data_IF_080498379294
#
_entry.id   IF_080498379294
#
_cell.length_a   1.000
_cell.length_b   1.000
_cell.length_c   1.000
_cell.angle_alpha   90.00
_cell.angle_beta   90.00
_cell.angle_gamma   90.00
#
_symmetry.space_group_name_H-M   'P 1'
#
loop_
_entity.id
_entity.type
_entity.pdbx_description
1 polymer ?
#
# COMPACT_ATOMS: atom_id res chain seq x y z
N UNK A 1 -5.73 5.69 12.89
CA UNK A 1 -4.67 5.52 12.25
C UNK A 1 -3.58 5.11 12.72
N UNK A 2 -3.42 5.85 14.24
CA UNK A 2 -2.43 5.33 14.86
C UNK A 2 -2.42 4.11 15.44
N UNK A 3 -3.35 3.06 15.23
CA UNK A 3 -3.27 1.92 15.38
C UNK A 3 -2.54 0.74 14.59
N UNK A 4 -2.94 1.30 13.15
CA UNK A 4 -2.23 0.73 11.66
C UNK A 4 -0.42 1.04 11.98
N UNK A 5 -0.16 2.19 11.96
CA UNK A 5 1.20 2.66 12.32
C UNK A 5 1.69 1.96 13.27
N UNK A 6 1.52 1.72 14.28
CA UNK A 6 1.84 0.27 15.64
C UNK A 6 2.09 -0.62 15.09
N UNK A 7 0.61 -1.32 14.44
CA UNK A 7 0.39 -2.54 13.79
C UNK A 7 1.79 -3.08 12.70
N UNK A 8 2.15 -2.11 11.78
CA UNK A 8 3.13 -1.97 10.84
C UNK A 8 4.48 -2.09 11.59
N UNK A 9 4.73 -1.21 12.33
CA UNK A 9 6.36 -0.85 13.23
C UNK A 9 6.53 -1.82 13.54
N UNK A 10 5.33 -2.98 14.45
CA UNK A 10 5.89 -4.34 15.30
C UNK A 10 5.85 -5.13 14.50
N UNK A 11 4.94 -5.70 13.24
CA UNK A 11 5.36 -5.80 12.00
C UNK A 11 6.32 -6.11 11.57
N UNK A 12 7.36 -5.15 11.33
CA UNK A 12 7.93 -4.88 10.33
C UNK A 12 9.91 -5.23 11.06
N UNK A 13 9.09 -5.20 12.45
CA UNK A 13 10.33 -5.45 13.40
C UNK A 13 10.51 -7.10 13.54
N UNK A 14 9.47 -7.69 14.09
CA UNK A 14 9.56 -9.38 14.30
C UNK A 14 9.10 -10.15 13.49
N UNK A 15 8.42 -9.77 12.37
CA UNK A 15 7.96 -10.28 11.70
C UNK A 15 7.83 -9.99 10.28
N UNK A 16 8.93 -9.68 9.61
CA UNK A 16 9.46 -9.10 8.25
C UNK A 16 8.73 -9.94 6.98
N UNK A 17 8.54 -11.46 6.72
CA UNK A 17 8.14 -12.26 6.67
C UNK A 17 6.00 -11.81 6.07
N UNK A 18 5.41 -11.81 7.04
CA UNK A 18 4.81 -11.12 7.29
C UNK A 18 4.34 -9.74 6.49
N UNK A 19 5.07 -8.95 7.30
CA UNK A 19 5.30 -7.29 6.73
C UNK A 19 5.29 -7.46 5.27
N UNK A 20 5.96 -8.36 4.65
CA UNK A 20 6.12 -8.37 2.93
C UNK A 20 5.15 -9.27 2.28
N UNK A 21 4.11 -9.58 3.01
CA UNK A 21 2.56 -10.22 2.29
C UNK A 21 1.40 -8.89 2.58
N UNK A 22 1.26 -8.03 3.54
CA UNK A 22 0.44 -6.76 3.55
C UNK A 22 0.80 -5.86 2.94
N UNK A 23 -0.23 -5.55 2.31
CA UNK A 23 0.07 -3.85 1.09
C UNK A 23 1.18 -4.35 0.22
N UNK A 24 1.47 -5.35 -0.27
CA UNK A 24 2.43 -5.63 -1.34
C UNK A 24 2.04 -4.66 -2.55
N UNK A 25 2.81 -3.92 -3.21
CA UNK A 25 2.10 -3.15 -3.97
C UNK A 25 2.87 -4.01 -5.69
N UNK A 26 2.17 -3.82 -6.82
CA UNK A 26 2.06 -4.10 -7.87
C UNK A 26 2.93 -3.90 -8.98
N UNK A 27 3.50 -4.61 -9.46
CA UNK A 27 4.39 -3.86 -11.13
C UNK A 27 3.15 -3.59 -12.07
N UNK A 28 2.75 -2.96 -12.96
CA UNK A 28 2.37 -3.02 -14.73
C UNK A 28 2.26 -3.64 -15.47
N UNK A 29 3.12 -5.09 -15.00
CA UNK A 29 4.12 -6.11 -16.01
C UNK A 29 5.31 -6.45 -15.92
N UNK A 30 5.39 -7.58 -16.90
CA UNK A 30 6.78 -8.19 -16.35
C UNK A 30 7.71 -7.46 -16.91
N UNK A 31 9.00 -6.59 -16.25
CA UNK A 31 9.78 -5.96 -16.39
C UNK A 31 9.29 -4.42 -16.34
N UNK A 32 8.24 -4.37 -15.44
CA UNK A 32 7.90 -2.78 -15.37
C UNK A 32 8.06 -2.82 -13.47
N UNK A 33 8.20 -0.97 -13.58
CA UNK A 33 8.19 -0.82 -12.02
C UNK A 33 7.10 -1.04 -11.38
N UNK A 34 7.16 -0.94 -9.96
CA UNK A 34 5.98 -1.19 -8.57
C UNK A 34 5.62 -0.30 -8.59
N UNK A 35 4.52 0.02 -8.10
CA UNK A 35 3.82 1.65 -7.37
C UNK A 35 4.63 1.88 -5.92
N UNK A 36 4.90 3.17 -5.97
CA UNK A 36 5.47 3.62 -4.97
C UNK A 36 4.75 4.39 -4.03
N UNK A 37 4.69 4.03 -2.75
CA UNK A 37 3.94 4.92 -1.72
C UNK A 37 3.93 6.28 -1.73
N UNK A 38 2.94 7.15 -1.79
CA UNK A 38 3.06 8.30 -1.45
C UNK A 38 1.60 8.89 -0.71
N UNK A 39 1.66 9.96 -0.36
CA UNK A 39 0.31 10.85 0.20
C UNK A 39 -0.97 11.08 -0.57
N UNK A 40 -0.52 10.91 -2.21
CA UNK A 40 -1.25 11.18 -3.10
C UNK A 40 -1.45 10.03 -4.55
N UNK A 41 -2.27 9.46 -4.72
CA UNK A 41 -1.84 8.51 -6.29
C UNK A 41 -1.85 9.00 -7.49
N UNK A 42 -0.72 9.60 -7.68
CA UNK A 42 -0.51 9.54 -9.20
C UNK A 42 0.06 8.59 -9.99
N UNK A 43 -1.21 7.90 -10.44
CA UNK A 43 -0.34 6.68 -11.11
C UNK A 43 -2.08 6.37 -12.40
N UNK A 44 -1.84 7.38 -13.00
CA UNK A 44 -2.16 7.09 -14.91
C UNK A 44 -1.69 6.80 -15.57
N UNK A 45 -1.88 6.06 -16.93
CA UNK A 45 -0.96 5.38 -17.47
C UNK A 45 -0.34 6.70 -18.47
N UNK A 46 -1.28 7.68 -18.73
CA UNK A 46 -0.82 8.78 -19.65
C UNK A 46 -0.03 9.71 -18.85
N UNK A 47 0.98 9.53 -18.15
CA UNK A 47 1.70 10.74 -17.87
C UNK A 47 1.64 10.56 -16.34
N UNK A 48 1.16 9.65 -15.65
CA UNK A 48 1.41 9.43 -14.01
C UNK A 48 2.58 9.36 -13.34
N UNK A 49 3.02 9.61 -12.43
CA UNK A 49 4.36 9.49 -11.37
C UNK A 49 4.21 8.12 -10.86
N UNK A 50 3.69 7.03 -11.43
CA UNK A 50 3.54 5.97 -10.17
C UNK A 50 3.35 5.70 -9.34
N UNK A 51 2.63 6.68 -8.64
CA UNK A 51 2.77 6.74 -6.96
C UNK A 51 1.29 6.54 -6.92
N UNK A 52 1.28 5.58 -5.65
CA UNK A 52 -0.04 5.00 -5.18
C UNK A 52 -0.05 5.16 -3.53
N UNK A 53 -1.43 5.89 -3.30
CA UNK A 53 -1.89 5.67 -1.54
C UNK A 53 -2.77 4.32 -2.03
N UNK A 54 -2.89 3.69 -2.33
CA UNK A 54 -3.27 2.65 -2.36
C UNK A 54 -2.77 1.68 -1.64
N UNK A 55 -2.98 0.73 -0.20
CA UNK A 55 -2.40 -0.74 0.14
C UNK A 55 -2.73 -1.54 -1.26
N UNK A 56 -1.55 -1.74 -1.35
CA UNK A 56 -1.08 -2.93 -2.69
C UNK A 56 -1.54 -2.07 -3.80
N UNK A 57 -1.29 -1.41 -4.20
CA UNK A 57 -1.68 -0.24 -5.58
C UNK A 57 -0.42 -1.29 -6.68
N UNK A 58 -1.23 -0.98 -7.68
CA UNK A 58 -0.56 -1.41 -8.98
C UNK A 58 0.22 -0.37 -9.58
N UNK A 59 0.70 -0.20 -10.12
CA UNK A 59 1.47 1.00 -11.45
C UNK A 59 0.73 0.67 -12.62
N UNK A 60 0.51 1.36 -12.62
CA UNK A 60 0.23 1.34 -14.59
C UNK A 60 0.58 2.77 -15.10
N UNK A 61 1.65 3.28 -14.69
CA UNK A 61 2.47 4.19 -15.65
C UNK A 61 3.31 3.46 -16.15
N UNK A 62 4.03 4.25 -17.26
CA UNK A 62 4.61 3.84 -18.46
C UNK A 62 6.20 3.39 -17.89
N UNK A 63 6.54 4.51 -16.66
CA UNK A 63 8.02 4.46 -16.59
C UNK A 63 8.38 4.92 -15.34
N UNK A 64 7.56 5.10 -14.50
CA UNK A 64 7.40 6.00 -13.28
C UNK A 64 7.31 4.78 -12.24
N UNK A 65 7.29 5.18 -11.02
CA UNK A 65 7.38 4.36 -9.90
C UNK A 65 8.59 3.64 -9.01
N UNK A 66 8.58 2.50 -8.04
CA UNK A 66 9.40 2.16 -7.61
C UNK A 66 10.08 0.80 -8.05
N UNK A 67 11.38 0.81 -8.18
CA UNK A 67 12.54 -0.12 -8.58
C UNK A 67 11.98 -1.71 -7.85
N UNK A 68 11.49 -1.83 -6.75
CA UNK A 68 11.18 -2.91 -5.90
C UNK A 68 10.17 -2.77 -5.37
N UNK A 69 9.17 -3.87 -4.67
CA UNK A 69 7.86 -3.88 -4.47
C UNK A 69 8.23 -3.14 -2.83
N UNK A 70 7.42 -2.42 -2.56
CA UNK A 70 6.71 -1.73 -1.31
C UNK A 70 5.50 -2.62 -0.53
N UNK A 71 5.71 -2.52 0.85
CA UNK A 71 4.70 -3.18 1.55
C UNK A 71 4.03 -2.99 2.45
N UNK A 72 3.32 -2.83 3.74
CA UNK A 72 2.79 -2.16 4.88
C UNK A 72 3.84 -1.08 5.70
N UNK A 73 4.58 -1.51 5.91
CA UNK A 73 5.52 -0.06 6.72
C UNK A 73 6.00 0.55 6.23
N UNK A 74 5.96 0.32 4.26
CA UNK A 74 6.34 1.42 3.39
C UNK A 74 5.02 2.19 3.18
N UNK A 75 4.12 2.09 3.19
CA UNK A 75 2.61 2.31 3.18
C UNK A 75 2.36 2.67 4.32
N UNK A 76 2.91 3.32 5.76
CA UNK A 76 2.21 3.76 6.78
C UNK A 76 3.61 4.98 6.70
N UNK A 77 4.80 4.65 6.47
CA UNK A 77 5.75 5.60 6.04
C UNK A 77 5.58 6.83 4.98
N UNK A 78 4.95 6.13 3.54
CA UNK A 78 4.48 6.82 2.18
C UNK A 78 3.15 7.46 2.57
N UNK A 79 2.27 6.85 3.13
CA UNK A 79 1.56 7.27 2.74
C UNK A 79 0.61 7.66 3.79
N UNK A 80 0.50 7.44 5.29
CA UNK A 80 0.08 8.03 6.63
C UNK A 80 -0.03 9.40 6.87
N UNK A 81 1.29 9.48 6.33
CA UNK A 81 1.94 11.24 7.06
C UNK A 81 2.14 10.84 8.48
N UNK A 82 1.27 12.02 8.98
CA UNK A 82 0.77 11.91 10.54
C UNK A 82 0.24 10.77 10.55
N UNK A 83 0.26 9.47 10.40
CA UNK A 83 -0.41 8.21 10.93
C UNK A 83 -1.85 8.29 10.71
N UNK A 84 -2.41 8.90 9.52
CA UNK A 84 -4.02 8.99 9.52
C UNK A 84 -4.71 9.59 7.98
N UNK A 85 -3.45 10.17 6.83
CA UNK A 85 -4.10 11.19 5.75
C UNK A 85 -4.66 10.04 4.72
N UNK A 86 -4.03 8.93 4.65
CA UNK A 86 -5.23 7.77 3.74
C UNK A 86 -5.47 6.44 4.40
N UNK A 87 -5.90 6.95 5.46
CA UNK A 87 -7.08 5.78 6.62
C UNK A 87 -8.01 6.62 6.71
N UNK A 88 -9.05 5.42 6.58
CA UNK A 88 -9.27 4.81 6.11
C UNK A 88 -9.15 4.52 4.28
N UNK A 89 -9.07 5.78 3.79
CA UNK A 89 -9.64 6.13 2.84
C UNK A 89 -8.41 6.83 1.80
N UNK A 90 -8.00 6.44 0.92
CA UNK A 90 -7.28 6.65 -0.31
C UNK A 90 -7.18 7.85 -0.61
N UNK A 91 -6.43 8.74 -1.23
CA UNK A 91 -6.62 10.01 -2.12
C UNK A 91 -5.76 9.81 -3.00
N UNK A 92 -6.60 10.33 -4.09
CA UNK A 92 -6.56 10.14 -5.82
C UNK A 92 -6.46 11.87 -5.92
N UNK A 93 -5.21 11.79 -6.96
CA UNK A 93 -5.37 13.01 -7.66
C UNK A 93 -6.62 13.46 -8.64
N UNK A 94 -6.81 14.60 -8.85
CA UNK A 94 -7.81 15.15 -9.34
C UNK A 94 -8.12 14.39 -10.74
N UNK A 95 -9.15 14.18 -10.91
CA UNK A 95 -9.73 12.96 -11.83
C UNK A 95 -10.17 11.51 -11.64
N UNK A 96 -9.41 10.88 -12.39
CA UNK A 96 -9.74 9.21 -12.75
C UNK A 96 -8.80 8.18 -12.81
N UNK A 97 -8.99 7.66 -11.29
CA UNK A 97 -9.86 7.11 -10.94
C UNK A 97 -9.81 7.99 -9.61
N UNK A 98 -11.29 8.50 -8.73
CA UNK A 98 -11.55 8.77 -7.76
C UNK A 98 -11.20 7.73 -6.87
N UNK A 99 -10.97 8.65 -5.44
CA UNK A 99 -11.20 8.09 -4.37
C UNK A 99 -11.82 7.18 -4.15
N UNK A 100 -12.13 5.77 -3.61
CA UNK A 100 -12.91 4.85 -2.79
C UNK A 100 -13.12 4.99 -1.49
N UNK A 101 -14.00 4.91 -0.99
CA UNK A 101 -14.50 4.66 0.71
C UNK A 101 -13.92 3.44 0.77
N UNK A 102 -13.57 3.66 2.00
CA UNK A 102 -12.59 2.82 3.22
C UNK A 102 -11.94 1.59 2.28
N UNK A 103 -10.98 1.62 1.04
CA UNK A 103 -10.38 1.46 -0.01
C UNK A 103 -9.15 0.91 0.88
N UNK A 104 -8.45 1.43 1.38
CA UNK A 104 -7.49 0.64 2.45
C UNK A 104 -7.33 -0.05 3.04
N UNK A 105 -8.77 0.64 4.14
CA UNK A 105 -9.03 -0.57 5.34
C UNK A 105 -9.48 -2.07 4.99
N UNK A 106 -10.33 -2.04 3.71
CA UNK A 106 -10.57 -2.84 2.58
C UNK A 106 -9.07 -3.93 2.28
N UNK A 107 -8.35 -3.16 1.92
CA UNK A 107 -7.34 -3.86 1.35
C UNK A 107 -6.05 -4.53 2.06
N UNK A 108 -6.10 -3.70 3.62
CA UNK A 108 -5.47 -4.41 4.62
C UNK A 108 -6.03 -5.14 5.25
N UNK A 109 -7.91 -5.55 5.38
CA UNK A 109 -8.14 -6.57 6.07
C UNK A 109 -8.13 -7.59 4.77
N UNK A 110 -8.06 -7.50 3.63
CA UNK A 110 -7.88 -8.29 2.74
C UNK A 110 -7.04 -9.33 2.55
N UNK A 111 -5.91 -8.47 2.36
CA UNK A 111 -4.58 -9.15 2.80
C UNK A 111 -4.31 -9.86 4.01
N UNK A 112 -4.65 -9.31 5.52
CA UNK A 112 -4.74 -10.33 6.78
C UNK A 112 -5.69 -11.51 6.21
N UNK A 113 -6.30 -11.54 6.31
CA UNK A 113 -7.44 -12.94 5.28
C UNK A 113 -6.68 -14.19 4.83
N UNK A 114 -5.68 -13.55 4.10
CA UNK A 114 -5.11 -15.02 3.12
C UNK A 114 -3.59 -15.70 4.06
N UNK A 115 -3.60 -14.65 5.04
CA UNK A 115 -2.15 -15.31 5.78
C UNK A 115 -2.46 -16.63 6.48
N UNK A 116 -1.84 -17.47 6.68
CA UNK A 116 -1.71 -18.79 7.13
C UNK A 116 -2.15 -18.58 8.20
N UNK A 117 -2.50 -19.74 8.51
CA UNK A 117 -3.41 -19.99 10.31
C UNK A 117 -2.84 -19.15 11.40
N UNK A 118 -0.97 -19.91 11.30
CA UNK A 118 0.17 -19.55 12.24
C UNK A 118 0.49 -18.20 12.20
N UNK A 119 0.90 -17.36 10.84
CA UNK A 119 0.63 -16.16 10.93
C UNK A 119 -0.47 -15.44 11.01
N UNK A 120 -1.87 -15.91 11.25
CA UNK A 120 -3.09 -15.15 11.78
C UNK A 120 -2.87 -15.14 12.81
N UNK A 121 -2.32 -16.10 13.97
CA UNK A 121 -1.73 -16.00 15.44
C UNK A 121 -1.21 -15.06 15.93
N UNK A 122 -0.02 -14.77 14.98
CA UNK A 122 0.91 -13.83 14.90
C UNK A 122 0.23 -12.16 15.12
N UNK A 123 -0.68 -12.16 14.49
CA UNK A 123 -1.31 -10.52 14.03
C UNK A 123 -2.13 -10.39 14.78
N UNK A 124 -3.15 -11.18 15.59
CA UNK A 124 -4.30 -11.02 16.23
C UNK A 124 -4.23 -10.65 17.29
#
# INVERSE_FOLDING_TARGET
>A
GEDIVQFAKTLGISHSEIDKKVCATKSGGSGSKYGEYAIETDNNSTGGNGKVAVCGGQNTSNSNGSTGQQFLRDFVKGSLEDGSKNWPTSKHKAGTPASETNDNAKAVAGDLTKLTSDEKTIVA
#
